data_IF_238033709258
#
_entry.id   IF_238033709258
#
_cell.length_a   1.000
_cell.length_b   1.000
_cell.length_c   1.000
_cell.angle_alpha   90.00
_cell.angle_beta   90.00
_cell.angle_gamma   90.00
#
_symmetry.space_group_name_H-M   'P 1'
#
loop_
_entity.id
_entity.type
_entity.pdbx_description
1 polymer ?
#
# COMPACT_ATOMS: atom_id res chain seq x y z
N UNK A 1 14.84 8.32 -17.09
CA UNK A 1 13.18 8.62 -16.96
C UNK A 1 13.14 8.52 -15.25
N UNK A 2 12.55 9.72 -15.27
CA UNK A 2 12.09 10.45 -14.29
C UNK A 2 10.67 9.67 -13.69
N UNK A 3 11.49 9.23 -12.57
CA UNK A 3 10.41 8.48 -11.62
C UNK A 3 9.46 9.96 -11.09
N UNK A 4 8.06 9.43 -11.21
CA UNK A 4 7.25 10.86 -10.63
C UNK A 4 6.94 10.52 -9.38
N UNK A 5 7.08 11.92 -8.35
CA UNK A 5 6.57 11.90 -7.13
C UNK A 5 5.60 11.24 -6.91
N UNK A 6 4.35 10.95 -7.72
CA UNK A 6 3.47 10.04 -7.49
C UNK A 6 3.96 8.67 -7.33
N UNK A 7 4.53 8.17 -8.29
CA UNK A 7 5.24 6.85 -8.37
C UNK A 7 6.20 6.53 -7.33
N UNK A 8 6.77 7.55 -6.70
CA UNK A 8 7.72 7.29 -5.75
C UNK A 8 6.79 6.88 -4.28
N UNK A 9 5.59 7.83 -4.08
CA UNK A 9 4.84 7.63 -3.33
C UNK A 9 4.21 6.34 -3.01
N UNK A 10 3.54 5.72 -4.13
CA UNK A 10 2.72 4.42 -3.86
C UNK A 10 3.70 3.00 -3.82
N UNK A 11 4.77 3.89 -4.39
CA UNK A 11 5.96 2.58 -4.25
C UNK A 11 6.20 2.30 -2.59
N UNK A 12 6.79 3.47 -1.99
CA UNK A 12 6.28 3.51 -0.57
C UNK A 12 5.12 3.25 0.21
N UNK A 13 3.79 3.47 -0.15
CA UNK A 13 2.87 3.05 0.64
C UNK A 13 2.60 1.52 0.14
N UNK A 14 2.78 1.04 -0.80
CA UNK A 14 2.80 -0.13 -1.71
C UNK A 14 4.05 -1.31 -0.10
N UNK A 15 5.07 -0.86 -0.15
CA UNK A 15 6.14 -1.47 0.28
C UNK A 15 5.66 -1.35 1.65
N UNK A 16 5.29 -0.38 2.63
CA UNK A 16 5.01 0.13 3.92
C UNK A 16 3.63 -1.41 4.27
N UNK A 17 2.77 -1.37 3.52
CA UNK A 17 1.64 -2.30 4.01
C UNK A 17 2.40 -3.60 3.74
N UNK A 18 2.76 -3.82 2.45
CA UNK A 18 3.77 -5.10 2.70
C UNK A 18 4.65 -5.82 3.58
N UNK A 19 4.88 -4.64 4.04
CA UNK A 19 6.18 -5.14 5.41
C UNK A 19 5.36 -5.35 6.73
N UNK A 20 4.28 -4.41 6.64
CA UNK A 20 3.10 -4.49 7.61
C UNK A 20 2.21 -5.71 7.72
N UNK A 21 1.76 -6.18 6.20
CA UNK A 21 1.09 -7.47 5.95
C UNK A 21 2.40 -8.78 6.30
N UNK A 22 3.35 -8.57 6.04
CA UNK A 22 4.64 -9.59 6.41
C UNK A 22 4.81 -9.90 8.33
N UNK A 23 4.89 -8.59 9.05
CA UNK A 23 4.81 -8.17 9.92
C UNK A 23 3.31 -9.30 11.12
N UNK A 24 2.66 -9.17 10.41
CA UNK A 24 1.29 -9.18 10.97
C UNK A 24 1.01 -11.02 10.57
N UNK A 25 1.27 -11.30 9.09
CA UNK A 25 0.99 -12.77 8.60
C UNK A 25 2.33 -13.51 9.03
N UNK A 26 3.47 -13.43 9.09
CA UNK A 26 4.63 -14.20 8.85
C UNK A 26 5.12 -13.85 10.56
N UNK A 27 5.67 -12.67 11.03
CA UNK A 27 6.13 -12.50 12.05
C UNK A 27 5.15 -12.18 13.24
N UNK A 28 3.95 -12.44 13.31
CA UNK A 28 3.16 -12.32 14.40
C UNK A 28 3.90 -11.18 15.27
N UNK A 29 4.19 -9.95 14.90
CA UNK A 29 4.99 -8.84 15.24
C UNK A 29 4.36 -7.71 14.45
N UNK A 30 3.05 -7.38 14.35
CA UNK A 30 2.95 -5.94 13.90
C UNK A 30 3.07 -4.75 14.32
N UNK A 31 4.02 -3.95 13.73
CA UNK A 31 5.11 -3.05 14.36
C UNK A 31 4.33 -1.54 13.87
N UNK A 32 3.21 -1.80 12.93
CA UNK A 32 2.03 -0.68 12.92
C UNK A 32 0.65 -0.79 13.51
N UNK A 33 -0.33 -0.16 14.03
CA UNK A 33 -1.68 -0.16 14.55
C UNK A 33 -2.60 -0.25 13.22
N UNK A 34 -3.58 -0.96 13.33
CA UNK A 34 -4.66 -1.29 12.13
C UNK A 34 -4.79 -0.05 11.79
N UNK A 35 -5.48 1.43 12.27
CA UNK A 35 -5.76 2.32 12.10
C UNK A 35 -4.67 2.85 11.09
N UNK A 36 -3.31 2.86 11.72
CA UNK A 36 -2.08 2.98 10.52
C UNK A 36 -2.25 2.68 9.26
N UNK A 37 -2.36 1.18 9.49
CA UNK A 37 -2.86 0.32 7.70
C UNK A 37 -3.60 0.90 7.32
N UNK A 38 -4.64 0.91 8.18
CA UNK A 38 -5.82 1.74 7.10
C UNK A 38 -5.91 2.81 6.59
N UNK A 39 -4.87 3.77 6.89
CA UNK A 39 -4.81 4.73 6.68
C UNK A 39 -3.44 4.87 5.74
N UNK A 40 -2.79 4.09 5.35
CA UNK A 40 -1.97 3.72 4.09
C UNK A 40 -2.59 3.37 3.30
N UNK A 41 -3.25 2.54 3.22
CA UNK A 41 -4.23 1.70 2.51
C UNK A 41 -5.21 2.66 1.87
N UNK A 42 -5.66 3.45 2.23
CA UNK A 42 -6.89 4.71 1.93
C UNK A 42 -6.12 5.61 1.08
N UNK A 43 -4.83 5.84 1.75
CA UNK A 43 -4.03 7.02 1.00
C UNK A 43 -3.36 6.26 -0.44
N UNK A 44 -3.30 4.68 -0.44
CA UNK A 44 -3.01 4.45 -1.80
C UNK A 44 -3.80 3.85 -2.33
N UNK A 45 -5.33 4.01 -2.21
CA UNK A 45 -6.30 3.89 -2.78
C UNK A 45 -6.90 5.01 -3.76
N UNK A 46 -6.56 6.16 -2.89
CA UNK A 46 -6.71 7.63 -3.37
C UNK A 46 -5.92 7.86 -4.36
N UNK A 47 -4.46 7.72 -4.38
CA UNK A 47 -3.65 8.20 -5.48
C UNK A 47 -3.94 7.18 -6.41
N UNK A 48 -3.76 5.57 -6.41
CA UNK A 48 -4.37 5.10 -7.72
C UNK A 48 -5.82 5.51 -8.44
N UNK A 49 -7.04 5.69 -7.49
CA UNK A 49 -8.07 6.38 -8.07
C UNK A 49 -7.63 7.46 -9.11
N UNK A 50 -6.68 8.31 -8.69
CA UNK A 50 -6.74 9.37 -8.94
C UNK A 50 -5.98 9.18 -10.61
N UNK A 51 -4.78 8.20 -10.49
CA UNK A 51 -3.83 7.49 -11.24
C UNK A 51 -4.26 6.16 -11.75
N UNK A 52 -5.16 5.77 -12.20
CA UNK A 52 -5.35 4.38 -12.53
C UNK A 52 -4.06 3.69 -13.69
N UNK A 53 -3.28 4.56 -14.43
CA UNK A 53 -2.42 3.96 -14.77
C UNK A 53 -0.86 3.45 -13.92
N UNK A 54 -1.24 4.13 -12.35
CA UNK A 54 -0.41 2.93 -11.38
C UNK A 54 -0.65 2.07 -10.80
N UNK A 55 -1.91 1.38 -10.95
CA UNK A 55 -2.89 -0.15 -10.42
C UNK A 55 -2.39 -0.98 -11.23
N UNK A 56 -2.12 -1.43 -10.25
CA UNK A 56 -1.23 -3.05 -10.45
C UNK A 56 -2.31 -3.89 -9.76
N UNK A 57 -1.79 -5.05 -10.18
CA UNK A 57 -2.90 -6.54 -10.01
C UNK A 57 -2.36 -6.76 -8.66
N UNK A 58 -0.82 -6.93 -8.69
CA UNK A 58 -0.18 -6.72 -7.28
C UNK A 58 -0.53 -6.11 -6.07
N UNK A 59 -1.25 -5.01 -6.08
CA UNK A 59 -1.30 -4.02 -5.14
C UNK A 59 -2.32 -4.11 -4.09
N UNK A 60 -1.85 -3.94 -2.77
CA UNK A 60 -2.61 -4.13 -1.76
C UNK A 60 -4.07 -3.94 -1.88
N UNK A 61 -4.39 -2.64 -1.96
CA UNK A 61 -5.52 -2.04 -2.74
C UNK A 61 -6.42 -2.94 -2.98
N UNK A 62 -6.27 -4.19 -4.50
CA UNK A 62 -6.84 -5.15 -5.44
C UNK A 62 -7.26 -6.34 -4.18
N UNK A 63 -6.71 -6.65 -3.05
CA UNK A 63 -6.65 -7.54 -2.17
C UNK A 63 -7.66 -7.21 -1.43
N UNK A 64 -8.43 -6.24 -0.87
CA UNK A 64 -9.02 -5.97 -0.13
C UNK A 64 -10.52 -6.20 -0.57
N UNK A 65 -11.00 -7.23 -0.57
CA UNK A 65 -12.41 -7.37 -0.69
C UNK A 65 -13.03 -9.18 -0.98
N UNK A 66 -12.43 -9.69 -0.06
CA UNK A 66 -13.08 -11.28 0.11
C UNK A 66 -13.54 -11.48 1.61
#
# INVERSE_FOLDING_TARGET
MAVSRIQKRVAELRAGLEKANYEYYILDQPSIADEAYDALLRELTELEAKHPELVTPESPTQRVGA
#
